data_IF_811179875015
#
_entry.id   IF_811179875015
#
_cell.length_a   1.000
_cell.length_b   1.000
_cell.length_c   1.000
_cell.angle_alpha   90.00
_cell.angle_beta   90.00
_cell.angle_gamma   90.00
#
_symmetry.space_group_name_H-M   'P 1'
#
loop_
_entity.id
_entity.type
_entity.pdbx_description
1 polymer ?
#
# COMPACT_ATOMS: atom_id res chain seq x y z
N UNK A 1 -55.47 24.38 1.23
CA UNK A 1 -54.81 22.95 0.93
C UNK A 1 -53.48 23.48 0.48
N UNK A 2 -52.50 23.97 1.00
CA UNK A 2 -50.87 24.48 0.33
C UNK A 2 -50.34 23.73 1.03
N UNK A 3 -49.69 23.04 0.25
CA UNK A 3 -48.90 21.65 0.65
C UNK A 3 -47.46 22.39 0.56
N UNK A 4 -47.16 22.40 1.91
CA UNK A 4 -45.61 22.81 2.22
C UNK A 4 -44.31 21.89 1.48
N UNK A 5 -43.67 22.71 1.06
CA UNK A 5 -42.21 21.73 0.23
C UNK A 5 -41.24 22.58 0.89
N UNK A 6 -40.52 21.83 2.03
CA UNK A 6 -39.59 21.08 2.55
C UNK A 6 -38.84 20.37 1.88
N UNK A 7 -38.20 20.84 1.03
CA UNK A 7 -36.90 20.10 0.15
C UNK A 7 -35.45 20.85 0.99
N UNK A 8 -34.92 19.87 2.08
CA UNK A 8 -33.93 20.08 2.05
C UNK A 8 -32.32 20.08 1.37
N UNK A 9 -32.00 20.78 1.18
CA UNK A 9 -30.62 21.00 0.70
C UNK A 9 -29.74 20.11 1.78
N UNK A 10 -29.12 19.10 1.83
CA UNK A 10 -28.23 18.60 2.69
C UNK A 10 -27.29 18.42 1.67
N UNK A 11 -26.55 18.88 0.82
CA UNK A 11 -25.33 18.76 0.48
C UNK A 11 -24.03 18.17 1.09
N UNK A 12 -24.27 17.65 1.98
CA UNK A 12 -23.17 16.85 2.41
C UNK A 12 -21.50 16.69 1.80
N UNK A 13 -20.75 18.12 2.42
CA UNK A 13 -19.63 17.53 1.97
C UNK A 13 -19.01 16.42 2.47
N UNK A 14 -18.92 15.83 1.27
CA UNK A 14 -18.23 14.99 1.42
C UNK A 14 -16.77 15.14 1.22
N UNK A 15 -16.15 14.74 2.39
CA UNK A 15 -14.00 15.29 2.56
C UNK A 15 -13.78 14.48 1.72
N UNK A 16 -13.28 15.23 0.84
CA UNK A 16 -12.51 14.41 -0.18
C UNK A 16 -11.23 14.29 1.12
N UNK A 17 -11.32 12.57 1.12
CA UNK A 17 -9.83 11.88 1.51
C UNK A 17 -8.96 12.23 0.69
N UNK A 18 -8.13 13.60 1.58
CA UNK A 18 -6.54 13.86 1.05
C UNK A 18 -5.90 13.05 0.37
N UNK A 19 -5.90 12.63 -0.81
CA UNK A 19 -5.17 11.26 -1.08
C UNK A 19 -4.13 11.16 -0.29
N UNK A 20 -3.70 10.40 1.00
CA UNK A 20 -2.70 10.27 1.95
C UNK A 20 -2.10 9.47 1.17
N UNK A 21 -0.42 9.29 1.00
CA UNK A 21 0.89 9.33 0.33
C UNK A 21 1.16 8.28 1.66
N UNK A 22 2.01 6.73 1.54
CA UNK A 22 2.69 6.70 2.30
C UNK A 22 4.17 6.01 1.36
N UNK A 23 4.93 6.34 2.52
CA UNK A 23 6.47 5.47 1.93
C UNK A 23 6.85 4.48 2.74
N UNK A 24 6.70 3.27 2.66
CA UNK A 24 7.65 2.36 3.62
C UNK A 24 8.90 1.72 3.30
N UNK A 25 9.37 0.89 4.94
CA UNK A 25 10.53 0.37 4.35
C UNK A 25 10.85 -0.45 5.45
N UNK A 26 11.71 -1.48 5.08
CA UNK A 26 11.87 -2.44 6.12
C UNK A 26 13.44 -1.82 6.91
N UNK A 27 13.06 -1.10 8.27
CA UNK A 27 14.46 -0.35 8.76
C UNK A 27 15.45 -0.94 9.27
N UNK A 28 15.16 -2.43 9.70
CA UNK A 28 16.40 -3.66 10.16
C UNK A 28 17.12 -4.19 8.30
N UNK A 29 16.54 -3.87 7.13
CA UNK A 29 17.14 -4.70 6.29
C UNK A 29 16.50 -5.79 6.03
N UNK A 30 16.10 -6.25 6.92
CA UNK A 30 15.71 -7.37 6.91
C UNK A 30 14.26 -8.27 6.09
N UNK A 31 14.73 -9.37 5.35
CA UNK A 31 13.49 -9.62 4.36
C UNK A 31 13.32 -10.98 4.85
N UNK A 32 11.93 -11.46 4.92
CA UNK A 32 11.91 -12.93 4.82
C UNK A 32 11.18 -13.45 3.90
N UNK A 33 12.06 -14.17 3.23
CA UNK A 33 11.36 -14.95 1.70
C UNK A 33 11.35 -16.60 2.18
N UNK A 34 10.33 -16.79 1.89
CA UNK A 34 9.30 -18.19 1.88
C UNK A 34 8.89 -18.57 0.41
N UNK A 35 9.88 -20.06 0.44
CA UNK A 35 9.38 -21.02 -0.58
C UNK A 35 9.51 -22.50 -0.07
N UNK A 36 8.68 -23.45 -0.66
CA UNK A 36 8.55 -24.90 -0.10
C UNK A 36 8.47 -25.07 1.24
N UNK A 37 7.32 -24.05 1.75
CA UNK A 37 6.79 -24.38 3.08
C UNK A 37 8.23 -24.05 4.15
N UNK A 38 9.36 -23.25 3.78
CA UNK A 38 10.03 -22.60 4.54
C UNK A 38 10.50 -21.54 4.69
N UNK A 39 10.82 -20.92 5.83
CA UNK A 39 10.64 -19.28 5.88
C UNK A 39 12.42 -19.14 5.65
N UNK A 40 13.26 -18.03 5.26
CA UNK A 40 14.31 -18.08 5.55
C UNK A 40 14.22 -16.20 5.72
N UNK A 41 15.17 -15.84 6.97
CA UNK A 41 15.36 -14.69 7.16
C UNK A 41 16.37 -13.89 6.32
N UNK A 42 16.67 -13.12 5.51
CA UNK A 42 17.53 -12.55 5.04
C UNK A 42 18.13 -11.43 4.74
N UNK A 43 19.41 -11.30 5.12
CA UNK A 43 20.19 -9.92 5.64
C UNK A 43 20.23 -8.78 4.51
N UNK A 44 20.33 -7.66 5.00
CA UNK A 44 20.83 -6.66 4.15
C UNK A 44 19.62 -6.54 2.51
N UNK A 45 18.28 -7.01 2.40
CA UNK A 45 17.44 -6.77 1.75
C UNK A 45 16.44 -5.15 1.63
N UNK A 46 16.62 -4.35 1.23
CA UNK A 46 15.98 -3.12 1.14
C UNK A 46 14.86 -3.23 0.24
N UNK A 47 13.70 -3.11 0.73
CA UNK A 47 12.26 -3.22 0.66
C UNK A 47 11.79 -1.96 0.83
N UNK A 48 11.37 -1.63 -0.07
CA UNK A 48 10.47 -0.03 -0.76
C UNK A 48 8.94 -0.30 -1.29
N UNK A 49 8.30 0.49 -0.21
CA UNK A 49 6.74 0.43 -0.63
C UNK A 49 6.26 1.80 -0.54
N UNK A 50 5.40 2.00 -1.63
CA UNK A 50 5.01 3.44 -2.26
C UNK A 50 3.59 3.66 -2.37
N UNK A 51 2.17 4.22 -2.31
CA UNK A 51 1.02 4.56 -2.90
C UNK A 51 1.17 6.40 -2.78
N UNK A 52 1.00 6.57 -4.48
CA UNK A 52 0.78 7.83 -4.59
C UNK A 52 -0.61 8.31 -4.84
N UNK A 53 -0.68 10.00 -4.23
CA UNK A 53 -1.95 10.75 -4.26
C UNK A 53 -2.58 10.40 -5.37
N UNK A 54 -2.40 9.22 -6.61
CA UNK A 54 -3.19 9.34 -7.50
C UNK A 54 -3.50 7.41 -7.34
N UNK A 55 -3.46 6.85 -6.31
CA UNK A 55 -3.53 5.41 -6.00
C UNK A 55 -2.19 4.48 -6.55
N UNK A 56 -1.48 5.28 -6.98
CA UNK A 56 -0.39 4.08 -7.91
C UNK A 56 0.42 3.47 -6.78
N UNK A 57 0.22 2.25 -6.68
CA UNK A 57 1.15 0.98 -5.94
C UNK A 57 2.28 0.62 -6.76
N UNK A 58 3.52 1.35 -5.34
CA UNK A 58 5.16 0.55 -6.45
C UNK A 58 5.29 0.02 -4.93
N UNK A 59 6.18 -1.57 -5.45
CA UNK A 59 7.13 -2.12 -4.85
C UNK A 59 8.27 -2.21 -5.15
N UNK A 60 9.53 -1.98 -4.64
CA UNK A 60 11.03 -1.91 -5.10
C UNK A 60 11.58 -3.02 -4.06
N UNK A 61 12.06 -3.55 -5.12
CA UNK A 61 13.19 -4.54 -4.21
C UNK A 61 14.27 -4.49 -4.44
N UNK A 62 15.86 -4.34 -4.16
CA UNK A 62 16.90 -4.56 -4.42
C UNK A 62 17.31 -3.25 -5.42
N UNK A 63 17.47 -3.63 -6.87
CA UNK A 63 17.78 -2.83 -7.94
C UNK A 63 16.01 -2.77 -8.58
N UNK A 64 15.14 -3.57 -8.62
CA UNK A 64 14.35 -3.43 -9.43
C UNK A 64 12.79 -2.72 -8.67
N UNK A 65 12.21 -2.13 -9.67
CA UNK A 65 10.96 -1.50 -8.91
C UNK A 65 9.71 -2.70 -9.79
N UNK A 66 8.22 -2.76 -9.16
CA UNK A 66 7.02 -2.93 -10.04
C UNK A 66 5.76 -1.86 -9.25
N UNK A 67 5.33 -1.27 -10.63
CA UNK A 67 4.17 -0.36 -10.19
C UNK A 67 3.07 -0.53 -10.81
N UNK A 68 1.80 -0.14 -10.43
CA UNK A 68 0.51 -0.30 -11.17
C UNK A 68 -0.92 0.23 -10.65
N UNK A 69 -1.75 0.30 -10.60
CA UNK A 69 -2.55 0.21 -9.91
C UNK A 69 -3.06 -0.21 -8.60
N UNK A 70 -3.20 0.77 -7.32
CA UNK A 70 -3.46 0.10 -5.96
C UNK A 70 -4.84 0.33 -5.66
N UNK A 71 -5.69 -0.49 -4.83
CA UNK A 71 -6.67 -0.25 -3.89
C UNK A 71 -6.60 -0.54 -2.84
N UNK A 72 -7.22 0.66 -2.09
CA UNK A 72 -7.09 1.00 -0.86
C UNK A 72 -8.21 0.29 0.21
N UNK A 73 -8.14 -0.41 1.02
CA UNK A 73 -9.92 -0.58 2.07
C UNK A 73 -8.57 -0.26 3.87
N UNK A 74 -9.69 0.02 4.28
CA UNK A 74 -10.02 0.31 6.05
C UNK A 74 -10.48 -0.90 6.36
N UNK A 75 -9.85 -1.83 7.27
CA UNK A 75 -10.63 -2.74 8.00
C UNK A 75 -9.61 -2.70 9.50
N UNK A 76 -10.84 -2.13 10.11
CA UNK A 76 -10.81 -1.61 11.58
C UNK A 76 -10.18 -0.56 11.94
N UNK A 77 -8.53 -0.72 12.59
CA UNK A 77 -7.28 0.18 12.83
C UNK A 77 -6.79 -0.02 11.63
N UNK A 78 -6.36 -0.76 10.49
CA UNK A 78 -5.36 -1.14 9.52
C UNK A 78 -5.53 -0.35 8.09
N UNK A 79 -4.83 0.06 7.15
CA UNK A 79 -4.96 0.28 6.25
C UNK A 79 -4.72 -0.66 5.05
N UNK A 80 -5.38 -1.55 4.27
CA UNK A 80 -4.61 -2.25 3.33
C UNK A 80 -4.62 -2.02 1.96
N UNK A 81 -3.78 -2.01 1.16
CA UNK A 81 -3.45 -1.89 0.03
C UNK A 81 -3.30 -2.63 -1.14
N UNK A 82 -3.73 -3.44 -2.04
CA UNK A 82 -3.78 -4.52 -2.99
C UNK A 82 -3.17 -3.94 -4.35
N UNK A 83 -2.16 -4.45 -5.00
CA UNK A 83 -1.87 -3.90 -6.19
C UNK A 83 -1.84 -5.67 -6.72
N UNK A 84 -2.61 -5.63 -8.34
CA UNK A 84 -2.81 -6.61 -8.96
C UNK A 84 -2.50 -6.10 -10.67
N UNK A 85 -1.22 -7.26 -10.90
CA UNK A 85 -0.85 -7.20 -12.34
C UNK A 85 0.32 -6.37 -12.20
N UNK A 86 0.62 -5.57 -10.92
CA UNK A 86 2.10 -4.89 -11.16
C UNK A 86 3.04 -5.25 -12.14
N UNK A 87 3.27 -4.23 -12.59
CA UNK A 87 4.49 -4.29 -14.16
C UNK A 87 5.72 -3.65 -13.19
N UNK A 88 6.67 -4.60 -13.81
CA UNK A 88 7.99 -4.47 -13.61
C UNK A 88 8.50 -3.13 -14.05
N UNK A 89 9.37 -1.71 -14.13
CA UNK A 89 9.62 -0.89 -14.97
C UNK A 89 10.49 -0.87 -15.65
N UNK A 90 11.53 -1.56 -15.61
CA UNK A 90 12.45 -2.77 -16.31
C UNK A 90 12.55 -3.70 -17.38
N UNK A 91 11.34 -4.04 -17.04
CA UNK A 91 10.76 -4.69 -18.26
C UNK A 91 10.10 -6.19 -18.12
N UNK A 92 11.19 -7.49 -18.12
CA UNK A 92 10.80 -9.14 -18.01
C UNK A 92 11.03 -8.87 -16.46
N UNK A 93 11.22 -8.34 -15.63
CA UNK A 93 12.13 -8.22 -14.08
C UNK A 93 11.72 -9.39 -13.40
N UNK A 94 10.44 -9.75 -13.68
CA UNK A 94 10.14 -10.97 -12.71
C UNK A 94 9.06 -10.73 -11.59
N UNK A 95 8.85 -11.23 -10.77
CA UNK A 95 7.81 -10.91 -9.62
C UNK A 95 8.60 -9.76 -8.90
N UNK A 96 6.94 -9.00 -8.32
CA UNK A 96 5.61 -9.32 -7.87
C UNK A 96 4.97 -8.76 -9.19
N UNK A 97 3.91 -9.59 -9.78
CA UNK A 97 2.86 -9.46 -10.12
C UNK A 97 1.93 -8.96 -9.32
N UNK A 98 1.47 -9.06 -8.47
CA UNK A 98 0.44 -9.27 -7.08
C UNK A 98 1.17 -8.83 -5.83
N UNK A 99 0.87 -7.95 -5.03
CA UNK A 99 1.08 -7.29 -3.61
C UNK A 99 0.10 -6.23 -3.12
N UNK A 100 0.35 -6.91 -1.50
CA UNK A 100 -0.64 -6.83 -0.22
C UNK A 100 0.29 -6.29 0.50
N UNK A 101 0.06 -4.97 1.14
CA UNK A 101 0.02 -4.06 2.19
C UNK A 101 -0.72 -3.93 3.07
N UNK A 102 -0.71 -4.26 4.63
CA UNK A 102 -1.80 -4.09 5.81
C UNK A 102 -0.75 -3.43 6.85
N UNK A 103 -1.21 -2.29 7.14
CA UNK A 103 -0.47 -1.51 8.18
C UNK A 103 -1.40 -0.44 9.01
N UNK A 104 -1.06 -0.43 10.38
CA UNK A 104 -1.31 0.58 11.03
C UNK A 104 -1.02 2.27 10.90
N UNK A 105 -2.18 3.08 10.63
CA UNK A 105 -1.79 4.33 10.13
C UNK A 105 -1.14 5.20 11.43
N UNK A 106 -1.26 4.89 12.52
CA UNK A 106 -1.36 5.65 13.60
C UNK A 106 -0.17 5.26 14.01
N UNK A 107 0.85 3.75 13.93
CA UNK A 107 2.24 3.47 14.55
C UNK A 107 3.06 3.66 12.81
N UNK A 108 2.62 3.66 11.58
CA UNK A 108 3.18 2.85 10.68
C UNK A 108 3.74 1.98 10.61
N UNK A 109 3.47 1.29 11.60
CA UNK A 109 3.90 -0.59 11.06
C UNK A 109 2.88 -1.58 10.42
N UNK A 110 3.55 -2.39 9.93
CA UNK A 110 2.71 -3.17 8.76
C UNK A 110 3.25 -4.10 8.49
N UNK A 111 2.87 -5.06 7.51
CA UNK A 111 3.60 -6.24 6.33
C UNK A 111 3.04 -5.75 5.02
N UNK A 112 4.00 -6.27 4.41
CA UNK A 112 3.84 -6.28 2.57
C UNK A 112 4.06 -7.98 2.49
N UNK A 113 3.42 -8.39 1.54
CA UNK A 113 3.04 -9.74 1.19
C UNK A 113 3.62 -9.76 -0.27
N UNK A 114 4.28 -9.92 -1.09
CA UNK A 114 4.59 -9.06 -2.02
C UNK A 114 5.94 -10.39 -3.15
N UNK A 115 5.47 -11.22 -3.84
CA UNK A 115 6.27 -12.52 -3.75
C UNK A 115 7.25 -12.19 -4.36
N UNK A 116 8.32 -12.34 -4.12
CA UNK A 116 9.21 -13.72 -2.87
C UNK A 116 9.26 -12.82 -2.01
N UNK A 117 8.90 -11.36 -1.99
CA UNK A 117 9.10 -10.57 -1.14
C UNK A 117 7.92 -10.82 0.33
N UNK A 118 8.59 -10.92 1.52
CA UNK A 118 7.57 -11.06 2.39
C UNK A 118 8.17 -10.30 3.91
N UNK A 119 7.94 -9.34 4.29
CA UNK A 119 8.12 -8.66 5.19
C UNK A 119 7.69 -7.70 6.27
N UNK A 120 7.94 -7.28 7.50
CA UNK A 120 7.00 -6.41 7.99
C UNK A 120 7.79 -4.90 7.69
N UNK A 121 7.54 -4.08 7.91
CA UNK A 121 7.40 -3.06 7.39
C UNK A 121 7.00 -1.62 8.26
N UNK A 122 7.68 -0.24 7.80
CA UNK A 122 7.68 0.55 8.47
C UNK A 122 6.96 1.80 7.86
N UNK A 123 5.91 2.30 7.64
CA UNK A 123 5.63 3.18 6.96
C UNK A 123 5.42 4.66 7.46
N UNK A 124 6.05 5.76 6.76
CA UNK A 124 5.74 7.49 6.88
C UNK A 124 4.40 7.43 6.11
N UNK A 125 3.24 8.06 7.13
CA UNK A 125 2.18 8.61 6.47
C UNK A 125 2.49 10.61 5.81
N UNK A 126 2.26 10.63 4.75
CA UNK A 126 2.60 11.77 3.75
C UNK A 126 0.57 12.42 3.85
N UNK A 127 0.66 12.96 4.91
CA UNK A 127 -1.18 13.73 4.25
C UNK A 127 -1.08 14.77 3.04
N UNK A 128 -2.26 14.35 2.55
CA UNK A 128 -2.39 14.55 0.97
C UNK A 128 -2.14 16.09 0.86
N UNK A 129 -1.81 17.22 -0.07
CA UNK A 129 -1.63 18.44 -0.39
C UNK A 129 -2.90 18.67 -1.22
#
# INVERSE_FOLDING_TARGET
>A
MIAASAGALALAGTPALAATSYTCSNAELLRVACADAACEVMDEAILTVAIDGYDRFTVCGEALCWSGPGTRQVSGAYEIVTGVGLKSEMGDGGAPNDAVLAFDPKTGMGTILAPPFYSPIQCLVHPGE
#
